data_IF_440555151263
#
_entry.id   IF_440555151263
#
_cell.length_a   1.000
_cell.length_b   1.000
_cell.length_c   1.000
_cell.angle_alpha   90.00
_cell.angle_beta   90.00
_cell.angle_gamma   90.00
#
_symmetry.space_group_name_H-M   'P 1'
#
loop_
_entity.id
_entity.type
_entity.pdbx_description
1 polymer ?
#
# COMPACT_ATOMS: atom_id res chain seq x y z
N UNK A 1 -4.45 20.39 -19.65
CA UNK A 1 -4.60 20.60 -18.30
C UNK A 1 -3.41 19.57 -17.10
N UNK A 2 -2.65 19.60 -17.65
CA UNK A 2 -1.38 18.62 -17.50
C UNK A 2 0.16 18.90 -16.66
N UNK A 3 -0.01 20.23 -16.84
CA UNK A 3 1.24 21.18 -16.11
C UNK A 3 1.41 20.94 -14.56
N UNK A 4 0.31 21.28 -14.06
CA UNK A 4 0.30 21.12 -12.44
C UNK A 4 0.58 20.49 -11.92
N UNK A 5 0.18 18.88 -12.17
CA UNK A 5 0.62 18.08 -11.70
C UNK A 5 2.29 17.43 -11.78
N UNK A 6 2.57 17.94 -13.02
CA UNK A 6 3.86 17.39 -12.95
C UNK A 6 4.96 18.60 -12.32
N UNK A 7 4.64 19.84 -12.11
CA UNK A 7 4.82 20.91 -11.11
C UNK A 7 5.43 20.57 -9.59
N UNK A 8 3.91 20.04 -9.32
CA UNK A 8 3.96 19.38 -8.12
C UNK A 8 5.13 17.46 -8.09
N UNK A 9 5.19 17.05 -8.71
CA UNK A 9 6.20 15.98 -8.76
C UNK A 9 7.41 16.11 -8.81
N UNK A 10 7.49 17.18 -9.84
CA UNK A 10 9.09 18.31 -10.12
C UNK A 10 9.52 19.01 -8.65
N UNK A 11 8.40 19.37 -7.95
CA UNK A 11 8.55 20.01 -6.87
C UNK A 11 8.92 19.08 -5.65
N UNK A 12 8.05 17.80 -5.43
CA UNK A 12 8.58 16.62 -4.93
C UNK A 12 9.94 15.96 -4.97
N UNK A 13 10.37 15.78 -6.58
CA UNK A 13 11.38 15.70 -6.67
C UNK A 13 13.02 16.02 -6.59
N UNK A 14 12.27 17.52 -6.35
CA UNK A 14 13.72 18.48 -6.26
C UNK A 14 13.58 19.89 -5.31
N UNK A 15 12.52 20.04 -4.73
CA UNK A 15 12.38 21.16 -3.78
C UNK A 15 13.43 20.25 -2.56
N UNK A 16 13.12 21.47 -1.73
CA UNK A 16 13.70 20.96 -0.12
C UNK A 16 12.97 20.55 0.75
N UNK A 17 13.48 19.71 1.33
CA UNK A 17 12.97 18.48 2.10
C UNK A 17 11.87 19.06 3.45
N UNK A 18 11.37 20.29 3.38
CA UNK A 18 10.96 20.84 4.65
C UNK A 18 9.30 21.15 4.47
N UNK A 19 8.37 21.05 3.55
CA UNK A 19 6.78 21.52 2.96
C UNK A 19 6.35 20.52 2.56
N UNK A 20 6.08 18.92 2.77
CA UNK A 20 4.97 18.45 1.74
C UNK A 20 3.80 18.03 2.54
N UNK A 21 2.78 18.80 1.82
CA UNK A 21 1.28 18.82 2.22
C UNK A 21 0.82 17.29 2.05
N UNK A 22 0.45 16.73 2.65
CA UNK A 22 -0.20 15.51 2.49
C UNK A 22 -1.40 15.38 1.83
N UNK A 23 -2.08 16.57 1.83
CA UNK A 23 -3.37 16.37 0.73
C UNK A 23 -4.03 15.58 -0.78
N UNK A 24 -2.33 15.09 -1.45
CA UNK A 24 -2.84 14.16 -2.44
C UNK A 24 -3.52 12.63 -1.30
N UNK A 25 -3.02 12.35 -0.58
CA UNK A 25 -3.18 11.07 -0.16
C UNK A 25 -4.89 10.73 -0.19
N UNK A 26 -5.33 9.69 -0.95
CA UNK A 26 -6.50 9.13 -0.95
C UNK A 26 -7.05 9.04 0.46
N UNK A 27 -8.31 10.04 0.43
CA UNK A 27 -9.44 9.60 1.93
C UNK A 27 -9.95 8.06 2.41
N UNK A 28 -10.17 7.44 1.24
CA UNK A 28 -10.59 6.23 1.55
C UNK A 28 -9.36 5.56 2.16
N UNK A 29 -8.48 5.76 1.36
CA UNK A 29 -6.75 5.01 2.16
C UNK A 29 -6.75 5.27 3.57
N UNK A 30 -7.01 6.46 3.51
CA UNK A 30 -6.17 7.03 5.02
C UNK A 30 -7.40 6.33 5.73
N UNK A 31 -8.63 6.70 5.72
CA UNK A 31 -9.55 5.79 6.45
C UNK A 31 -9.73 4.72 7.09
N UNK A 32 -9.01 3.66 5.64
CA UNK A 32 -9.05 2.26 5.97
C UNK A 32 -7.54 2.72 6.76
N UNK A 33 -6.67 3.07 6.71
CA UNK A 33 -5.01 2.71 7.52
C UNK A 33 -5.71 3.19 8.89
N UNK A 34 -6.09 4.31 8.65
CA UNK A 34 -6.82 5.02 10.53
C UNK A 34 -7.45 3.68 10.99
N UNK A 35 -8.56 2.78 10.72
CA UNK A 35 -9.29 1.87 10.82
C UNK A 35 -8.25 0.62 11.35
N UNK A 36 -7.55 0.56 10.68
CA UNK A 36 -6.56 -0.88 10.75
C UNK A 36 -5.20 -0.49 11.84
N UNK A 37 -5.33 1.15 12.33
CA UNK A 37 -4.01 1.10 13.52
C UNK A 37 -4.97 1.64 15.11
N UNK A 38 -6.50 2.23 14.76
CA UNK A 38 -7.07 2.33 16.02
C UNK A 38 -7.68 0.54 16.59
N UNK A 39 -7.95 0.10 15.62
CA UNK A 39 -8.39 -1.31 15.66
C UNK A 39 -7.26 -2.15 16.36
N UNK A 40 -6.30 -2.12 15.76
CA UNK A 40 -5.01 -2.77 16.48
C UNK A 40 -4.44 -2.06 18.06
N UNK A 41 -4.63 -0.61 18.22
CA UNK A 41 -4.20 -0.57 19.42
C UNK A 41 -5.54 -0.56 20.37
N UNK A 42 -6.55 -0.29 20.11
CA UNK A 42 -7.67 -0.96 21.06
C UNK A 42 -7.11 -2.33 21.17
N UNK A 43 -6.68 -3.20 20.88
CA UNK A 43 -6.48 -4.58 21.66
C UNK A 43 -4.95 -5.04 21.81
N UNK A 44 -4.22 -3.85 21.41
CA UNK A 44 -3.02 -4.11 22.38
C UNK A 44 -2.41 -2.88 22.83
N UNK A 45 -3.02 -1.85 23.29
CA UNK A 45 -2.95 -0.46 23.99
C UNK A 45 -1.98 0.53 23.15
N UNK A 46 -2.29 1.57 23.28
CA UNK A 46 -1.27 2.75 22.37
C UNK A 46 -0.22 3.66 23.24
N UNK A 47 -0.03 3.01 24.08
CA UNK A 47 1.34 3.05 24.61
C UNK A 47 2.69 2.75 23.86
N UNK A 48 2.55 1.87 23.30
CA UNK A 48 3.56 1.39 22.40
C UNK A 48 3.85 1.92 20.79
N UNK A 49 2.75 3.14 20.61
CA UNK A 49 2.95 3.42 19.33
C UNK A 49 3.74 4.45 18.77
N UNK A 50 3.94 5.52 19.52
CA UNK A 50 5.95 6.05 19.88
C UNK A 50 6.77 5.25 19.68
N UNK A 51 6.58 4.53 20.47
CA UNK A 51 8.22 3.71 20.54
C UNK A 51 7.73 2.45 19.00
N UNK A 52 6.91 2.45 18.59
CA UNK A 52 6.77 1.70 17.18
C UNK A 52 7.84 2.88 16.10
N UNK A 53 6.92 3.80 16.26
CA UNK A 53 7.55 5.24 15.39
C UNK A 53 8.97 5.17 15.14
N UNK A 54 9.20 5.33 16.91
CA UNK A 54 10.56 5.47 16.50
C UNK A 54 11.70 4.28 16.16
N UNK A 55 11.15 2.79 17.09
CA UNK A 55 11.84 2.07 16.84
C UNK A 55 11.86 1.16 15.46
N UNK A 56 11.14 1.70 14.38
CA UNK A 56 10.81 1.98 13.18
C UNK A 56 11.86 3.41 12.40
N UNK A 57 12.86 3.82 12.70
CA UNK A 57 13.64 4.94 12.46
C UNK A 57 12.59 5.81 11.47
N UNK A 58 11.89 5.80 12.09
CA UNK A 58 10.79 7.21 11.40
C UNK A 58 11.18 8.56 12.05
N UNK A 59 11.51 8.83 13.19
CA UNK A 59 11.67 9.53 14.26
C UNK A 59 12.73 11.13 13.08
N UNK A 60 13.39 10.72 12.75
CA UNK A 60 14.01 12.08 11.79
C UNK A 60 13.19 12.28 10.80
N UNK A 61 12.36 11.44 9.98
CA UNK A 61 11.17 12.04 9.00
C UNK A 61 10.19 12.35 9.60
N UNK A 62 9.76 12.38 10.84
CA UNK A 62 8.62 13.13 11.46
C UNK A 62 9.18 14.31 11.80
N UNK A 63 10.72 14.31 12.22
CA UNK A 63 10.77 15.72 12.68
C UNK A 63 11.19 16.60 11.30
N UNK A 64 11.92 16.45 10.58
CA UNK A 64 11.70 17.72 9.22
C UNK A 64 10.46 17.55 8.92
N UNK A 65 9.63 17.06 8.64
CA UNK A 65 8.13 17.43 7.79
C UNK A 65 8.12 18.57 9.15
N UNK A 66 6.98 19.46 8.43
CA UNK A 66 6.36 20.53 9.33
C UNK A 66 4.97 20.08 9.79
N UNK A 67 4.01 19.34 9.18
CA UNK A 67 2.76 19.01 9.41
C UNK A 67 3.06 17.91 10.24
N UNK A 68 4.47 17.00 10.33
CA UNK A 68 4.37 15.87 11.50
C UNK A 68 5.04 16.58 12.48
N UNK A 69 5.83 17.21 12.51
CA UNK A 69 6.41 18.29 13.69
C UNK A 69 5.63 18.85 14.64
N UNK A 70 3.93 19.65 13.92
CA UNK A 70 3.19 20.05 14.57
C UNK A 70 2.51 19.28 15.60
N UNK A 71 1.87 18.31 14.72
CA UNK A 71 1.19 17.08 15.50
C UNK A 71 1.84 16.61 16.46
N UNK A 72 2.80 15.99 16.19
CA UNK A 72 4.19 15.52 17.79
C UNK A 72 4.28 16.62 18.60
N UNK A 73 4.49 17.45 18.59
CA UNK A 73 4.77 18.77 19.50
C UNK A 73 3.36 18.53 19.86
N UNK A 74 1.69 18.62 19.41
CA UNK A 74 0.30 18.62 20.29
C UNK A 74 0.53 17.37 21.12
N UNK A 75 0.58 16.05 20.39
CA UNK A 75 0.58 14.99 21.14
C UNK A 75 1.54 14.55 22.15
N UNK A 76 2.34 15.18 22.49
CA UNK A 76 3.64 15.06 23.16
C UNK A 76 3.31 15.88 24.35
N UNK A 77 2.72 17.11 24.17
CA UNK A 77 2.57 18.07 24.94
C UNK A 77 1.02 18.47 25.71
N UNK A 78 0.28 17.70 25.21
CA UNK A 78 -1.07 17.43 25.62
C UNK A 78 -1.65 16.77 26.81
N UNK A 79 -2.37 17.49 28.12
CA UNK A 79 -2.52 16.68 29.07
C UNK A 79 -3.80 14.89 28.88
N UNK A 80 -4.03 15.04 28.01
CA UNK A 80 -4.98 14.33 27.67
C UNK A 80 -4.32 13.36 26.70
N UNK A 81 -4.59 11.85 27.61
CA UNK A 81 -3.74 10.50 26.95
C UNK A 81 -4.93 10.44 25.22
N UNK A 82 -5.99 10.57 25.22
CA UNK A 82 -6.90 10.64 24.19
C UNK A 82 -6.28 11.10 23.23
N UNK A 83 -6.06 12.74 23.14
CA UNK A 83 -5.77 13.19 22.21
C UNK A 83 -4.18 13.23 21.82
N UNK A 84 -3.28 13.04 22.47
CA UNK A 84 -2.17 12.12 22.18
C UNK A 84 -1.99 11.00 21.50
N UNK A 85 -2.80 9.77 21.70
CA UNK A 85 -3.18 8.13 21.07
C UNK A 85 -3.45 9.08 19.78
N UNK A 86 -4.42 10.41 19.61
CA UNK A 86 -4.89 9.94 18.19
C UNK A 86 -4.14 11.36 17.55
N UNK A 87 -3.36 12.14 18.02
CA UNK A 87 -1.75 13.05 17.28
C UNK A 87 -0.68 11.49 16.64
N UNK A 88 -0.43 10.61 17.51
CA UNK A 88 0.25 9.74 17.13
C UNK A 88 -0.41 8.89 15.81
N UNK A 89 -2.03 8.40 16.09
CA UNK A 89 -2.16 7.47 15.33
C UNK A 89 -2.58 8.64 13.55
N UNK A 90 -2.83 9.57 14.05
CA UNK A 90 -2.75 10.03 12.90
C UNK A 90 -1.13 10.25 11.84
N UNK A 91 -0.40 10.45 12.53
CA UNK A 91 1.10 10.32 12.19
C UNK A 91 1.05 9.25 11.73
N UNK A 92 0.84 7.83 12.42
CA UNK A 92 1.32 6.77 11.59
C UNK A 92 0.20 6.25 10.60
N UNK A 93 -1.19 6.90 10.84
CA UNK A 93 -1.93 6.80 9.18
C UNK A 93 -1.53 7.25 7.86
N UNK A 94 -0.95 8.54 8.25
CA UNK A 94 -0.29 9.54 6.91
C UNK A 94 0.97 8.42 6.64
N UNK A 95 1.96 7.74 7.40
CA UNK A 95 3.06 7.22 7.30
C UNK A 95 2.77 5.60 6.03
N UNK A 96 1.71 5.02 7.15
CA UNK A 96 1.29 3.76 6.46
C UNK A 96 0.69 3.92 5.27
N UNK A 97 -0.27 5.08 4.75
CA UNK A 97 -0.76 5.28 3.71
C UNK A 97 0.56 5.54 2.16
N UNK A 98 1.39 6.47 2.83
CA UNK A 98 2.45 6.37 2.00
C UNK A 98 2.70 5.27 2.03
N UNK A 99 3.64 4.45 2.67
CA UNK A 99 3.93 3.22 2.04
C UNK A 99 3.21 2.36 1.51
N UNK A 100 1.64 2.21 1.40
CA UNK A 100 0.88 1.38 0.58
C UNK A 100 0.97 2.08 -0.74
N UNK A 101 0.84 3.29 -0.61
CA UNK A 101 1.08 4.15 -2.28
C UNK A 101 2.82 3.86 -2.81
N UNK A 102 3.95 4.01 -2.37
CA UNK A 102 5.04 3.99 -2.88
C UNK A 102 5.38 2.15 -3.21
N UNK A 103 4.67 1.34 -2.44
CA UNK A 103 4.65 0.27 -2.63
C UNK A 103 3.90 -0.79 -3.64
N UNK A 104 2.57 0.26 -4.15
CA UNK A 104 1.85 -0.43 -5.07
C UNK A 104 0.99 -1.51 -4.29
N UNK A 105 0.82 -1.32 -3.01
CA UNK A 105 0.20 -2.51 -2.44
C UNK A 105 -1.51 -2.46 -2.82
N UNK A 106 -1.84 -3.28 -3.12
CA UNK A 106 -3.10 -4.12 -3.14
C UNK A 106 -3.64 -2.92 -4.54
N UNK A 107 -2.71 -2.74 -5.55
CA UNK A 107 -3.34 -2.00 -6.50
C UNK A 107 -3.13 -0.36 -6.66
N UNK A 108 -3.34 0.49 -5.01
CA UNK A 108 -3.62 1.58 -4.68
C UNK A 108 -3.28 2.41 -5.54
N UNK A 109 -1.78 2.39 -6.14
CA UNK A 109 -0.87 3.29 -6.97
C UNK A 109 -1.18 3.39 -8.33
N UNK A 110 -1.91 1.92 -8.68
CA UNK A 110 -2.54 2.28 -9.98
C UNK A 110 -3.84 2.79 -10.18
N UNK A 111 -4.72 2.96 -9.27
CA UNK A 111 -5.63 3.70 -8.73
C UNK A 111 -5.48 5.45 -8.79
N UNK A 112 -4.65 5.31 -7.91
CA UNK A 112 -4.03 6.55 -7.80
C UNK A 112 -2.44 7.23 -8.30
N UNK A 113 -2.41 7.35 -9.38
CA UNK A 113 -0.77 6.92 -9.98
C UNK A 113 0.25 8.37 -9.49
N UNK A 114 -0.36 9.61 -9.58
CA UNK A 114 0.26 10.69 -8.77
C UNK A 114 0.48 10.95 -7.28
N UNK A 115 -0.79 9.77 -7.11
CA UNK A 115 -0.17 9.84 -5.71
C UNK A 115 1.15 9.25 -4.96
N UNK A 116 0.64 8.15 -5.82
CA UNK A 116 1.85 6.72 -6.05
C UNK A 116 3.58 7.35 -6.17
N UNK A 117 3.15 7.88 -7.33
CA UNK A 117 4.68 8.99 -7.35
C UNK A 117 5.27 10.36 -6.62
N UNK A 118 4.27 10.50 -5.74
CA UNK A 118 4.88 11.39 -4.66
C UNK A 118 4.97 11.03 -3.67
N UNK A 119 4.06 9.57 -3.44
CA UNK A 119 4.87 8.92 -2.27
C UNK A 119 6.12 8.22 -2.47
N UNK A 120 6.36 7.53 -3.48
CA UNK A 120 7.53 6.64 -3.71
C UNK A 120 8.72 8.17 -3.70
N UNK A 121 8.67 9.57 -4.33
CA UNK A 121 9.50 10.54 -3.99
C UNK A 121 9.53 11.11 -2.33
N UNK A 122 8.82 11.05 -1.91
CA UNK A 122 8.80 11.55 -0.68
C UNK A 122 9.76 10.16 0.37
N UNK A 123 9.57 9.37 0.35
CA UNK A 123 9.67 8.15 1.15
C UNK A 123 11.12 7.39 0.32
N UNK A 124 11.80 7.76 -0.64
CA UNK A 124 13.09 7.74 -1.60
C UNK A 124 14.21 8.81 -1.16
N UNK A 125 13.72 10.31 -1.29
CA UNK A 125 14.30 11.58 -0.54
C UNK A 125 14.59 10.98 1.43
N UNK A 126 13.68 10.48 1.97
CA UNK A 126 13.74 10.47 3.45
C UNK A 126 14.77 9.74 3.29
N UNK A 127 15.66 8.47 2.32
CA UNK A 127 16.18 7.47 2.80
C UNK A 127 17.14 7.56 4.02
N UNK A 128 16.33 6.42 4.72
CA UNK A 128 17.63 5.17 5.35
C UNK A 128 17.30 4.05 5.37
N UNK A 129 16.00 3.43 4.98
CA UNK A 129 15.43 2.07 4.49
C UNK A 129 14.46 2.12 3.27
N UNK A 130 15.18 1.10 2.20
CA UNK A 130 13.75 0.88 1.81
C UNK A 130 12.38 -0.16 2.42
N UNK A 131 12.71 -0.18 3.38
CA UNK A 131 11.80 -0.90 4.30
C UNK A 131 10.80 -0.24 4.83
N UNK A 132 9.65 -1.04 4.27
CA UNK A 132 8.25 -0.59 4.76
C UNK A 132 8.36 -0.67 6.43
N UNK A 133 8.52 -0.40 6.92
CA UNK A 133 8.39 -1.02 8.62
C UNK A 133 6.84 -0.72 9.18
N UNK A 134 6.24 0.22 8.74
CA UNK A 134 4.54 0.18 9.49
C UNK A 134 3.77 -0.95 8.64
N UNK A 135 4.34 -1.38 7.24
CA UNK A 135 3.34 -2.63 6.80
C UNK A 135 4.17 -3.96 6.85
N UNK A 136 5.39 -3.59 7.37
CA UNK A 136 5.98 -4.85 7.87
C UNK A 136 5.15 -5.60 9.19
N UNK A 137 5.01 -4.23 9.95
CA UNK A 137 4.25 -4.52 11.66
C UNK A 137 3.07 -4.62 11.61
N UNK A 138 2.22 -3.93 10.24
CA UNK A 138 0.66 -3.66 10.77
C UNK A 138 0.38 -5.29 9.67
N UNK A 139 0.75 -5.37 8.55
CA UNK A 139 0.04 -6.40 7.59
C UNK A 139 1.04 -7.72 7.57
N UNK A 140 2.68 -7.51 7.78
CA UNK A 140 3.23 -8.53 8.31
C UNK A 140 3.94 -8.85 9.53
N UNK A 141 3.23 -9.34 10.23
CA UNK A 141 3.63 -9.14 11.91
C UNK A 141 4.98 -10.42 12.00
N UNK A 142 5.88 -10.41 12.63
CA UNK A 142 6.73 -11.99 12.17
C UNK A 142 5.92 -12.97 12.65
N UNK A 143 5.33 -13.01 13.11
CA UNK A 143 4.38 -14.60 13.72
C UNK A 143 3.14 -15.45 13.03
N UNK A 144 2.93 -14.20 11.85
CA UNK A 144 1.83 -14.52 11.13
C UNK A 144 1.07 -13.54 9.98
N UNK A 145 0.93 -13.73 8.99
CA UNK A 145 0.11 -12.56 8.19
C UNK A 145 -1.63 -12.02 8.34
N UNK A 146 -1.58 -10.91 8.25
CA UNK A 146 -2.66 -10.59 8.76
C UNK A 146 -3.87 -11.05 7.54
N UNK A 147 -4.48 -11.31 7.12
CA UNK A 147 -5.40 -11.66 5.86
C UNK A 147 -6.43 -10.30 6.11
N UNK A 148 -6.66 -9.98 6.96
CA UNK A 148 -7.67 -9.33 7.58
C UNK A 148 -7.34 -8.19 7.79
N UNK A 149 -5.95 -7.15 7.93
CA UNK A 149 -5.59 -6.42 7.64
C UNK A 149 -5.27 -6.14 5.85
N UNK A 150 -5.00 -7.18 5.35
CA UNK A 150 -4.73 -7.22 4.08
C UNK A 150 -5.83 -7.01 3.40
N UNK A 151 -7.01 -7.36 3.75
CA UNK A 151 -8.39 -7.27 3.18
C UNK A 151 -9.07 -5.82 3.14
N UNK A 152 -9.61 -5.41 4.69
CA UNK A 152 -9.07 -3.79 4.93
C UNK A 152 -8.56 -2.99 4.01
N UNK A 153 -7.54 -3.29 3.99
CA UNK A 153 -6.69 -2.19 2.98
C UNK A 153 -6.50 -2.67 1.29
N UNK A 154 -7.39 -3.26 1.16
CA UNK A 154 -7.86 -3.63 -0.28
C UNK A 154 -8.56 -2.22 -0.95
N UNK A 155 -8.60 -1.52 -2.21
CA UNK A 155 -9.33 -0.32 -2.90
C UNK A 155 -10.68 -0.96 -2.89
N UNK A 156 -11.78 -0.17 -2.52
CA UNK A 156 -13.62 -0.60 -2.52
C UNK A 156 -13.30 -0.66 -3.65
N UNK A 157 -13.95 -1.75 -4.41
CA UNK A 157 -14.31 -2.36 -5.68
C UNK A 157 -15.22 -1.04 -6.52
N UNK A 158 -15.42 -0.26 -6.16
CA UNK A 158 -16.11 0.83 -7.23
C UNK A 158 -15.34 1.49 -7.72
N UNK A 159 -13.92 1.53 -7.94
CA UNK A 159 -12.96 1.87 -8.83
C UNK A 159 -12.47 0.54 -9.94
N UNK A 160 -13.03 -0.25 -10.09
CA UNK A 160 -13.05 -1.30 -11.71
C UNK A 160 -14.04 -0.73 -12.35
N UNK A 161 -15.07 0.16 -13.11
CA UNK A 161 -15.29 0.62 -14.13
C UNK A 161 -14.41 1.00 -15.06
N UNK A 162 -13.12 1.64 -14.69
CA UNK A 162 -11.81 1.71 -15.87
C UNK A 162 -11.98 0.43 -16.39
N UNK A 163 -11.60 -0.86 -15.89
CA UNK A 163 -11.10 -1.91 -16.58
C UNK A 163 -12.22 -2.71 -17.17
N UNK A 164 -13.12 -2.44 -16.54
CA UNK A 164 -14.31 -3.04 -17.20
C UNK A 164 -14.72 -2.06 -17.89
N UNK A 165 -15.33 -1.04 -18.32
CA UNK A 165 -15.36 -0.24 -19.43
C UNK A 165 -14.19 -0.22 -20.24
N UNK A 166 -13.37 -0.51 -20.20
CA UNK A 166 -12.33 -0.94 -21.10
C UNK A 166 -12.29 -2.31 -21.46
N UNK A 167 -12.71 -2.87 -20.98
CA UNK A 167 -13.00 -4.36 -21.84
C UNK A 167 -14.42 -4.09 -22.13
N UNK A 168 -15.07 -3.70 -22.19
CA UNK A 168 -16.57 -3.28 -23.00
C UNK A 168 -16.27 -2.71 -23.83
N UNK A 169 -15.40 -1.57 -23.99
CA UNK A 169 -14.90 -1.06 -25.22
C UNK A 169 -14.14 -1.20 -26.23
N UNK A 170 -13.26 -2.15 -25.69
CA UNK A 170 -12.58 -3.35 -26.40
C UNK A 170 -13.26 -4.03 -27.19
N UNK A 171 -14.58 -4.37 -27.46
CA UNK A 171 -15.24 -5.14 -27.87
C UNK A 171 -14.62 -6.30 -28.27
N UNK A 172 -13.52 -7.19 -27.45
CA UNK A 172 -13.21 -8.43 -27.68
C UNK A 172 -13.94 -9.15 -28.50
N UNK A 173 -13.07 -9.54 -29.53
CA UNK A 173 -13.90 -10.73 -30.91
C UNK A 173 -13.94 -12.30 -30.49
N UNK A 174 -15.16 -11.79 -30.28
CA UNK A 174 -15.57 -13.56 -29.61
C UNK A 174 -15.08 -14.88 -30.27
N UNK A 175 -14.14 -14.51 -31.53
CA UNK A 175 -13.24 -15.65 -31.80
C UNK A 175 -11.91 -15.76 -31.14
N UNK A 176 -11.53 -14.48 -30.56
CA UNK A 176 -10.23 -14.87 -30.09
C UNK A 176 -10.48 -15.18 -28.14
N UNK A 177 -11.69 -15.05 -27.65
CA UNK A 177 -12.47 -15.74 -26.49
C UNK A 177 -12.06 -17.25 -26.79
N UNK A 178 -13.07 -17.91 -28.00
CA UNK A 178 -12.84 -19.02 -28.72
C UNK A 178 -11.63 -19.57 -28.65
N UNK A 179 -10.73 -19.08 -28.89
CA UNK A 179 -9.30 -19.55 -29.73
C UNK A 179 -8.51 -19.65 -28.04
N UNK A 180 -8.72 -18.50 -27.31
CA UNK A 180 -7.96 -18.92 -25.92
C UNK A 180 -9.02 -19.95 -24.83
N UNK A 181 -9.73 -20.52 -25.28
CA UNK A 181 -10.42 -21.67 -24.50
C UNK A 181 -9.90 -22.60 -25.26
N UNK A 182 -9.83 -22.55 -26.26
CA UNK A 182 -9.66 -24.17 -27.07
C UNK A 182 -8.11 -24.09 -27.07
N UNK A 183 -7.18 -23.29 -26.33
CA UNK A 183 -5.72 -23.37 -26.21
C UNK A 183 -5.88 -23.59 -24.92
N UNK A 184 -6.75 -23.13 -23.35
CA UNK A 184 -6.17 -23.38 -22.74
C UNK A 184 -6.89 -25.30 -22.50
N UNK A 185 -8.04 -25.46 -23.21
CA UNK A 185 -8.49 -26.55 -23.40
C UNK A 185 -7.74 -27.98 -23.92
N UNK A 186 -6.83 -27.42 -24.97
CA UNK A 186 -5.73 -27.90 -26.06
C UNK A 186 -4.61 -28.36 -24.30
N UNK A 187 -4.58 -27.54 -23.70
CA UNK A 187 -2.95 -27.29 -22.74
C UNK A 187 -3.38 -28.34 -21.52
N UNK A 188 -4.60 -28.83 -21.33
CA UNK A 188 -5.20 -29.21 -20.08
C UNK A 188 -4.94 -30.89 -20.65
N UNK A 189 -5.83 -31.00 -21.44
CA UNK A 189 -5.29 -32.51 -22.59
C UNK A 189 -4.01 -32.77 -22.37
N UNK A 190 -3.31 -31.94 -22.68
CA UNK A 190 -1.64 -32.63 -22.80
C UNK A 190 -0.97 -32.67 -21.84
N UNK A 191 -1.54 -32.18 -20.49
CA UNK A 191 -1.27 -32.13 -19.24
C UNK A 191 -1.93 -33.75 -19.00
N UNK A 192 -2.85 -33.66 -19.56
CA UNK A 192 -3.24 -35.08 -19.06
C UNK A 192 -3.29 -36.20 -19.43
N UNK A 193 -2.90 -36.02 -20.81
CA UNK A 193 -2.06 -37.13 -21.43
C UNK A 193 -0.27 -37.35 -21.33
N UNK A 194 -0.36 -36.52 -20.58
CA UNK A 194 1.57 -36.70 -20.09
C UNK A 194 1.50 -37.57 -18.54
N UNK A 195 1.14 -38.83 -18.66
CA UNK A 195 1.29 -40.04 -17.40
C UNK A 195 1.87 -40.53 -17.49
N UNK A 196 3.61 -41.27 -17.40
CA UNK A 196 4.39 -42.37 -18.14
C UNK A 196 3.97 -43.46 -17.78
N UNK A 197 4.17 -43.91 -19.00
CA UNK A 197 3.77 -45.73 -18.83
C UNK A 197 5.33 -45.63 -18.91
N UNK A 198 5.90 -46.33 -17.73
CA UNK A 198 7.31 -46.49 -17.55
C UNK A 198 7.37 -47.61 -16.51
N UNK A 199 7.20 -48.66 -16.85
CA UNK A 199 7.48 -49.85 -15.99
C UNK A 199 7.93 -51.05 -16.86
N UNK A 200 9.53 -50.86 -17.97
CA UNK A 200 10.16 -51.58 -18.36
C UNK A 200 10.31 -52.30 -17.22
N UNK A 201 10.60 -53.96 -17.45
CA UNK A 201 11.29 -54.95 -16.94
C UNK A 201 11.49 -56.08 -17.72
N UNK A 202 12.45 -56.33 -18.52
CA UNK A 202 12.47 -57.60 -19.11
C UNK A 202 14.30 -57.61 -19.30
N UNK A 203 15.25 -58.85 -19.24
CA UNK A 203 14.72 -60.19 -18.88
C UNK A 203 15.96 -60.78 -18.40
N UNK A 204 16.25 -61.74 -17.10
CA UNK A 204 16.83 -63.11 -17.70
C UNK A 204 16.27 -64.43 -17.75
#
# INVERSE_FOLDING_TARGET
MEVVANDRVEAALFGKTEDFDFSFLPNDLMTQCRSLIESYHELHGYGCLPDILWKSRLGPFIEANQEFRHLLKKASTTRSAKKANEGFARIATTLLALEILASNFSGWSAIHPEAGLMAHAILKRSARSPHMPLMEFYLYPPKYVSFAAIAALTPPSGHRSGETELYRASKPDLADEKQALNYVNAVKRAQDGRLPDAAARSPV
#
